data_IF_479188646260
#
_entry.id   IF_479188646260
#
_cell.length_a   1.000
_cell.length_b   1.000
_cell.length_c   1.000
_cell.angle_alpha   90.00
_cell.angle_beta   90.00
_cell.angle_gamma   90.00
#
_symmetry.space_group_name_H-M   'P 1'
#
loop_
_entity.id
_entity.type
_entity.pdbx_description
1 polymer ?
#
# COMPACT_ATOMS: atom_id res chain seq x y z
N UNK A 1 6.42 -34.32 -4.16
CA UNK A 1 6.31 -34.16 -2.11
C UNK A 1 5.96 -32.11 -2.47
N UNK A 2 4.68 -32.14 -1.57
CA UNK A 2 4.15 -31.00 -1.30
C UNK A 2 4.56 -30.50 -0.32
N UNK A 3 5.51 -29.61 -1.26
CA UNK A 3 5.69 -28.21 -0.09
C UNK A 3 4.33 -27.79 1.01
N UNK A 4 4.39 -27.86 2.41
CA UNK A 4 3.50 -27.00 3.06
C UNK A 4 3.57 -25.85 2.82
N UNK A 5 3.04 -24.78 1.64
CA UNK A 5 2.47 -23.80 1.15
C UNK A 5 2.16 -22.79 2.54
N UNK A 6 3.22 -22.24 3.44
CA UNK A 6 2.65 -21.55 4.57
C UNK A 6 1.73 -20.60 3.87
N UNK A 7 0.42 -20.67 4.87
CA UNK A 7 -0.60 -20.05 4.47
C UNK A 7 0.14 -18.39 4.14
N UNK A 8 -0.50 -17.92 3.26
CA UNK A 8 -0.12 -16.16 3.26
C UNK A 8 -1.71 -15.97 2.97
N UNK A 9 -1.82 -14.72 3.70
CA UNK A 9 -2.87 -14.00 3.80
C UNK A 9 -2.63 -12.19 3.74
N UNK A 10 -3.68 -11.94 2.93
CA UNK A 10 -3.38 -10.30 2.06
C UNK A 10 -4.38 -9.68 2.20
N UNK A 11 -4.70 -8.52 2.85
CA UNK A 11 -5.96 -7.71 2.76
C UNK A 11 -5.42 -6.88 1.30
N UNK A 12 -6.57 -6.66 0.61
CA UNK A 12 -6.23 -5.75 -0.51
C UNK A 12 -7.21 -4.63 -0.08
N UNK A 13 -6.92 -3.37 -0.62
CA UNK A 13 -7.54 -2.01 -0.71
C UNK A 13 -7.50 -1.85 -2.24
N UNK A 14 -8.70 -1.54 -2.63
CA UNK A 14 -9.27 -0.63 -3.52
C UNK A 14 -10.18 0.36 -3.64
N UNK A 15 -9.82 1.60 -3.94
CA UNK A 15 -11.13 2.79 -4.49
C UNK A 15 -12.00 2.07 -5.49
N UNK A 16 -13.36 2.99 -5.22
CA UNK A 16 -14.69 2.31 -5.57
C UNK A 16 -14.15 2.70 -7.30
N UNK A 17 -13.46 3.46 -7.74
CA UNK A 17 -13.05 4.06 -9.12
C UNK A 17 -12.22 3.45 -9.83
N UNK A 18 -11.71 2.16 -8.98
CA UNK A 18 -10.32 1.62 -9.38
C UNK A 18 -10.51 0.06 -10.20
N UNK A 19 -10.08 -0.66 -10.92
CA UNK A 19 -10.35 -1.97 -11.61
C UNK A 19 -8.91 -2.39 -11.38
N UNK A 20 -9.17 -3.62 -10.50
CA UNK A 20 -7.66 -4.10 -10.08
C UNK A 20 -8.08 -5.73 -11.58
N UNK A 21 -6.92 -6.26 -11.46
CA UNK A 21 -6.45 -6.94 -12.05
C UNK A 21 -6.03 -8.14 -11.72
N UNK A 22 -7.13 -8.89 -10.55
CA UNK A 22 -6.78 -9.88 -9.16
C UNK A 22 -5.88 -11.09 -9.93
N UNK A 23 -6.08 -11.24 -10.98
CA UNK A 23 -4.69 -12.27 -11.60
C UNK A 23 -3.23 -12.00 -11.27
N UNK A 24 -3.61 -10.54 -11.99
CA UNK A 24 -1.41 -10.15 -11.88
C UNK A 24 -1.34 -9.62 -10.11
N UNK A 25 -2.37 -9.38 -9.57
CA UNK A 25 -2.32 -8.86 -8.28
C UNK A 25 -1.82 -10.13 -7.42
N UNK A 26 -2.29 -11.37 -7.70
CA UNK A 26 -2.16 -12.62 -7.43
C UNK A 26 -0.48 -13.21 -7.73
N UNK A 27 -0.27 -13.30 -9.14
CA UNK A 27 1.00 -13.17 -9.64
C UNK A 27 1.99 -12.32 -8.45
N UNK A 28 1.99 -11.42 -8.39
CA UNK A 28 2.71 -10.19 -7.34
C UNK A 28 3.18 -10.58 -5.83
N UNK A 29 1.59 -10.87 -5.46
CA UNK A 29 1.55 -11.06 -4.08
C UNK A 29 2.31 -12.54 -3.51
N UNK A 30 1.75 -13.63 -4.46
CA UNK A 30 2.14 -15.11 -4.42
C UNK A 30 3.56 -15.39 -5.11
N UNK A 31 4.29 -14.27 -5.43
CA UNK A 31 5.48 -14.69 -6.49
C UNK A 31 6.64 -15.33 -5.06
N UNK A 32 7.81 -16.13 -5.32
CA UNK A 32 8.55 -16.65 -4.84
C UNK A 32 9.20 -15.62 -4.01
N UNK A 33 9.61 -14.34 -4.81
CA UNK A 33 10.31 -13.24 -4.03
C UNK A 33 9.35 -12.60 -2.88
N UNK A 34 8.03 -12.66 -3.00
CA UNK A 34 7.53 -11.79 -1.44
C UNK A 34 7.63 -12.82 -0.20
N UNK A 35 7.61 -11.82 0.60
CA UNK A 35 7.95 -12.28 2.08
C UNK A 35 6.71 -12.57 2.71
N UNK A 36 6.57 -13.43 3.30
CA UNK A 36 5.23 -14.17 3.99
C UNK A 36 4.80 -13.25 4.80
N UNK A 37 5.54 -12.58 5.40
CA UNK A 37 5.15 -11.67 6.35
C UNK A 37 5.49 -10.22 6.17
N UNK A 38 5.55 -9.16 6.49
CA UNK A 38 5.31 -7.75 6.58
C UNK A 38 5.62 -7.05 4.88
N UNK A 39 4.67 -7.73 4.43
CA UNK A 39 4.70 -7.20 2.46
C UNK A 39 4.01 -6.11 2.98
N UNK A 40 4.14 -5.25 2.12
CA UNK A 40 3.56 -3.85 1.61
C UNK A 40 3.65 -3.31 0.36
N UNK A 41 2.37 -4.01 -0.53
CA UNK A 41 2.22 -3.92 -1.89
C UNK A 41 1.70 -3.03 -2.27
N UNK A 42 2.16 -2.16 -3.59
CA UNK A 42 1.63 -1.06 -4.59
C UNK A 42 2.72 -0.13 -5.53
N UNK A 43 1.95 0.49 -5.61
CA UNK A 43 2.46 1.66 -6.47
C UNK A 43 3.42 2.35 -5.44
N UNK A 44 4.34 2.33 -4.50
CA UNK A 44 4.96 3.17 -3.65
C UNK A 44 5.79 4.50 -3.60
N UNK A 45 5.01 5.36 -3.72
CA UNK A 45 5.76 7.04 -3.95
C UNK A 45 6.88 7.22 -3.19
N UNK A 46 8.17 7.81 -2.99
CA UNK A 46 9.09 7.69 -2.21
C UNK A 46 9.31 9.45 -2.07
N UNK A 47 8.95 10.15 -0.91
CA UNK A 47 9.69 11.28 -0.58
C UNK A 47 8.57 12.52 -1.68
N UNK A 48 7.05 11.92 -0.89
CA UNK A 48 6.25 12.83 -1.68
C UNK A 48 6.42 13.89 -0.24
N UNK A 49 6.19 15.11 -0.66
CA UNK A 49 6.01 16.47 0.44
C UNK A 49 4.34 16.61 0.87
N UNK A 50 4.30 17.29 1.85
CA UNK A 50 2.72 17.06 2.48
C UNK A 50 2.25 18.66 1.79
N UNK A 51 1.17 18.76 1.36
CA UNK A 51 0.79 19.79 0.38
C UNK A 51 0.63 20.94 1.67
N UNK A 52 1.58 22.15 1.87
CA UNK A 52 1.32 23.38 2.29
C UNK A 52 0.09 23.93 2.38
N UNK A 53 -0.52 24.19 0.92
CA UNK A 53 -1.91 25.22 0.68
C UNK A 53 -2.61 24.83 0.94
N UNK A 54 -3.55 25.71 2.26
CA UNK A 54 -4.73 25.74 2.54
C UNK A 54 -5.49 25.50 1.69
N UNK A 55 -5.52 26.38 0.09
CA UNK A 55 -6.71 25.75 -0.39
C UNK A 55 -6.51 24.24 -0.79
N UNK A 56 -5.71 23.65 -0.90
CA UNK A 56 -6.20 22.23 -1.19
C UNK A 56 -6.60 21.31 -0.36
N UNK A 57 -7.42 20.55 -1.23
CA UNK A 57 -8.25 19.25 -0.24
C UNK A 57 -7.45 18.33 0.69
N UNK A 58 -6.17 18.19 0.14
CA UNK A 58 -5.30 17.37 1.04
C UNK A 58 -4.16 18.21 1.77
N UNK A 59 -4.31 19.21 2.12
CA UNK A 59 -3.87 20.35 3.17
C UNK A 59 -3.46 19.13 4.17
N UNK A 60 -1.60 19.13 4.88
CA UNK A 60 -1.60 18.89 6.18
C UNK A 60 -0.46 20.30 6.61
N UNK A 61 -0.77 20.78 8.10
CA UNK A 61 -0.75 21.71 8.36
C UNK A 61 0.79 21.46 9.33
N UNK A 62 1.99 21.85 9.10
CA UNK A 62 3.02 21.55 9.64
C UNK A 62 3.00 20.69 11.07
N UNK A 63 2.53 21.76 12.09
CA UNK A 63 2.17 21.41 13.54
C UNK A 63 1.40 19.99 13.42
N UNK A 64 0.83 19.23 12.25
CA UNK A 64 0.56 17.65 12.33
C UNK A 64 1.51 17.14 11.73
N UNK A 65 2.05 17.28 10.67
CA UNK A 65 3.32 16.47 10.46
C UNK A 65 4.77 17.54 9.80
N UNK A 66 5.43 18.08 10.93
CA UNK A 66 6.60 18.81 10.59
C UNK A 66 7.57 18.03 9.48
N UNK A 67 7.91 16.92 9.51
CA UNK A 67 8.74 16.55 8.66
C UNK A 67 8.92 16.76 6.84
N UNK A 68 10.09 17.62 6.19
CA UNK A 68 9.46 18.06 4.62
C UNK A 68 8.80 17.05 3.80
N UNK A 69 9.06 15.96 4.37
CA UNK A 69 8.80 14.18 3.13
C UNK A 69 7.90 12.84 4.26
N UNK A 70 6.95 12.69 3.72
CA UNK A 70 6.18 11.56 4.05
C UNK A 70 7.49 10.72 4.03
N UNK A 71 6.92 9.24 4.90
CA UNK A 71 7.96 7.92 4.33
C UNK A 71 7.20 7.17 3.07
N UNK A 72 7.66 5.94 2.61
CA UNK A 72 7.21 5.70 1.34
C UNK A 72 5.37 5.27 1.57
N UNK A 73 4.70 5.30 0.50
CA UNK A 73 3.43 4.85 0.68
C UNK A 73 2.45 4.61 -0.23
N UNK A 74 2.13 3.43 -0.44
CA UNK A 74 1.42 2.71 -1.73
C UNK A 74 0.19 3.88 -1.90
N UNK A 75 0.05 4.34 -3.69
CA UNK A 75 -0.95 5.30 -3.74
C UNK A 75 -2.49 4.54 -3.70
N UNK A 76 -3.41 5.47 -2.92
CA UNK A 76 -4.41 5.26 -2.68
C UNK A 76 -5.30 4.07 -3.74
N UNK A 77 -4.83 4.40 -5.42
CA UNK A 77 -5.67 3.68 -5.74
C UNK A 77 -5.74 2.12 -5.84
N UNK A 78 -4.82 1.48 -5.51
CA UNK A 78 -4.77 -0.03 -5.09
C UNK A 78 -2.85 -0.60 -4.51
N UNK A 79 -3.58 -1.20 -3.09
CA UNK A 79 -2.29 -1.72 -2.26
C UNK A 79 -2.84 -2.77 -1.54
N UNK A 80 -1.65 -3.73 -0.71
CA UNK A 80 -1.87 -4.97 -0.24
C UNK A 80 -0.95 -4.74 1.07
N UNK A 81 -1.42 -5.41 2.32
CA UNK A 81 -0.83 -5.52 3.58
C UNK A 81 -1.13 -7.16 3.32
N UNK A 82 0.18 -7.73 4.08
CA UNK A 82 0.33 -8.98 4.62
C UNK A 82 -0.60 -8.84 6.05
N UNK A 83 -1.39 -9.90 6.61
CA UNK A 83 -1.93 -10.13 8.02
C UNK A 83 -1.19 -9.64 9.02
N UNK A 84 0.20 -9.41 8.72
CA UNK A 84 0.96 -9.45 10.05
C UNK A 84 0.62 -7.59 10.13
N UNK A 85 0.60 -6.91 9.09
CA UNK A 85 0.68 -5.81 8.88
C UNK A 85 -0.83 -4.94 9.56
N UNK A 86 -1.83 -5.91 8.80
CA UNK A 86 -2.92 -5.13 8.83
C UNK A 86 -3.68 -5.43 10.53
N UNK A 87 -3.01 -6.47 11.15
CA UNK A 87 -3.07 -6.75 12.92
C UNK A 87 -2.12 -5.61 13.50
N UNK A 88 -1.21 -5.55 13.36
CA UNK A 88 -0.29 -4.48 13.95
C UNK A 88 -1.27 -3.63 13.74
N UNK A 89 -1.51 -3.00 12.82
CA UNK A 89 -2.47 -1.87 12.44
C UNK A 89 -3.41 -1.61 13.28
N UNK A 90 -4.41 -2.71 13.23
CA UNK A 90 -5.51 -2.33 13.79
C UNK A 90 -5.86 -2.96 15.39
N UNK A 91 -4.55 -3.34 15.86
CA UNK A 91 -4.29 -3.51 17.23
C UNK A 91 -4.25 -2.30 17.62
N UNK A 92 -2.84 -1.42 17.40
CA UNK A 92 -1.54 -0.12 17.33
C UNK A 92 -3.09 1.18 17.87
N UNK A 93 -3.62 1.48 16.20
CA UNK A 93 -4.59 2.43 16.56
C UNK A 93 -5.95 1.85 17.43
N UNK A 94 -6.36 0.86 17.52
CA UNK A 94 -7.26 0.47 18.69
C UNK A 94 -7.08 0.52 20.15
N UNK A 95 -6.00 0.45 20.28
CA UNK A 95 -5.35 0.93 21.49
C UNK A 95 -5.14 2.08 21.96
N UNK A 96 -4.61 3.03 21.07
CA UNK A 96 -4.46 4.26 21.08
C UNK A 96 -2.41 4.39 21.22
N UNK A 97 -1.67 3.26 20.79
CA UNK A 97 -0.48 3.34 21.06
C UNK A 97 0.08 4.13 19.39
N UNK A 98 -0.94 4.16 18.32
CA UNK A 98 -0.61 4.91 17.07
C UNK A 98 -1.77 5.84 17.15
N UNK A 99 -1.01 7.71 17.51
CA UNK A 99 -1.90 8.70 17.11
C UNK A 99 -2.59 8.52 15.78
N UNK A 100 -3.80 8.76 15.74
CA UNK A 100 -5.22 9.17 14.93
C UNK A 100 -3.66 9.97 13.58
N UNK A 101 -3.91 10.14 12.47
CA UNK A 101 -3.47 10.78 10.93
C UNK A 101 -4.69 10.81 10.05
N UNK A 102 -5.41 11.79 10.89
CA UNK A 102 -6.75 11.92 9.63
C UNK A 102 -7.00 12.90 8.21
N UNK A 103 -5.38 12.81 7.87
CA UNK A 103 -5.31 12.94 6.19
C UNK A 103 -5.73 12.29 5.26
N UNK A 104 -4.41 12.07 4.00
CA UNK A 104 -4.76 11.27 3.22
C UNK A 104 -4.34 9.89 3.53
N UNK A 105 -5.55 8.92 3.19
CA UNK A 105 -5.55 7.53 4.12
C UNK A 105 -4.37 6.63 3.82
N UNK A 106 -3.95 6.87 2.42
CA UNK A 106 -2.54 6.10 2.07
C UNK A 106 -1.57 6.52 2.56
N UNK A 107 -1.86 7.88 3.07
CA UNK A 107 -0.55 8.56 3.35
C UNK A 107 -0.33 8.34 5.13
N UNK A 108 -1.61 8.18 5.88
CA UNK A 108 -2.03 7.69 6.76
C UNK A 108 -1.32 6.36 7.28
N UNK A 109 -1.37 5.14 6.49
CA UNK A 109 -0.75 3.98 6.01
C UNK A 109 0.85 4.15 6.25
N UNK A 110 0.79 4.47 4.93
CA UNK A 110 2.79 4.64 5.09
C UNK A 110 3.21 5.21 6.37
N UNK A 111 2.85 6.50 6.86
CA UNK A 111 3.22 7.09 8.68
C UNK A 111 3.00 6.39 9.52
N UNK A 112 1.60 5.14 9.73
CA UNK A 112 1.68 4.43 10.90
C UNK A 112 2.73 3.41 10.28
N UNK A 113 2.95 2.56 9.09
CA UNK A 113 3.61 1.59 8.71
C UNK A 113 5.04 1.83 9.31
N UNK A 114 5.69 3.16 9.23
CA UNK A 114 7.02 3.60 9.80
C UNK A 114 6.65 3.80 11.20
N UNK A 115 5.96 3.94 11.55
CA UNK A 115 6.10 3.91 13.22
C UNK A 115 6.24 2.41 13.75
N UNK A 116 5.07 1.71 13.03
CA UNK A 116 5.52 -0.19 13.77
C UNK A 116 6.82 -0.12 13.59
N UNK A 117 7.43 -0.07 12.46
CA UNK A 117 8.93 -0.26 11.85
C UNK A 117 9.67 0.00 12.66
N UNK A 118 9.91 1.66 13.27
CA UNK A 118 10.87 2.30 14.02
C UNK A 118 10.67 1.58 15.57
N UNK A 119 9.17 0.90 16.33
CA UNK A 119 9.12 0.76 16.91
C UNK A 119 9.08 -0.75 17.66
N UNK A 120 9.86 -1.48 16.28
CA UNK A 120 10.22 -2.91 16.35
C UNK A 120 9.12 -4.06 16.58
N UNK A 121 7.41 -3.42 16.29
CA UNK A 121 6.13 -4.05 16.61
C UNK A 121 6.13 -5.09 15.11
N UNK A 122 6.54 -4.12 13.88
CA UNK A 122 6.41 -5.01 12.46
C UNK A 122 7.52 -4.90 11.75
N UNK A 123 7.57 -5.80 10.80
CA UNK A 123 9.00 -6.15 9.57
C UNK A 123 8.18 -5.41 8.97
N UNK A 124 8.62 -3.87 8.08
CA UNK A 124 7.66 -3.62 6.53
C UNK A 124 8.73 -3.90 5.22
N UNK A 125 8.58 -4.49 4.46
CA UNK A 125 9.08 -4.42 3.36
C UNK A 125 8.29 -4.02 1.94
N UNK A 126 8.64 -2.64 1.64
CA UNK A 126 8.14 -2.43 0.05
C UNK A 126 8.36 -3.44 -0.63
N UNK A 127 6.55 -3.44 -1.28
CA UNK A 127 6.99 -4.34 -2.61
C UNK A 127 6.53 -3.44 -3.92
N UNK A 128 7.36 -3.30 -4.88
CA UNK A 128 7.50 -1.73 -5.35
C UNK A 128 6.42 -2.29 -6.62
N UNK A 129 5.34 -2.00 -7.24
CA UNK A 129 4.69 -1.98 -8.42
C UNK A 129 4.54 -0.60 -9.14
N UNK A 130 5.90 -0.21 -9.76
CA UNK A 130 6.39 0.70 -10.60
C UNK A 130 6.31 0.15 -11.39
N UNK A 131 4.98 0.80 -13.08
CA UNK A 131 5.21 0.65 -14.51
C UNK A 131 4.95 -0.84 -14.64
N UNK A 132 3.72 -1.13 -14.45
CA UNK A 132 3.19 -1.90 -15.59
C UNK A 132 1.65 -1.74 -15.91
N UNK A 133 1.42 -0.81 -16.02
CA UNK A 133 0.79 0.09 -16.87
C UNK A 133 1.08 0.23 -18.67
N UNK A 134 1.13 -0.85 -19.22
CA UNK A 134 1.81 -0.89 -20.68
C UNK A 134 0.70 -0.03 -21.23
N UNK A 135 1.35 1.44 -21.64
CA UNK A 135 0.73 2.32 -22.71
C UNK A 135 0.67 1.40 -23.77
N UNK A 136 0.98 0.41 -24.47
CA UNK A 136 0.82 -0.06 -25.92
C UNK A 136 -0.12 -0.92 -25.07
N UNK A 137 -1.83 -0.51 -25.83
CA UNK A 137 -2.47 -1.29 -26.31
C UNK A 137 -2.26 -2.91 -26.91
N UNK A 138 -1.89 -4.06 -26.53
CA UNK A 138 -1.45 -4.83 -27.27
C UNK A 138 -2.73 -5.21 -28.12
N UNK A 139 -1.97 -5.95 -29.62
CA UNK A 139 -3.47 -6.24 -30.27
C UNK A 139 -4.16 -7.17 -29.87
N UNK A 140 -4.27 -7.89 -28.97
CA UNK A 140 -5.14 -9.12 -28.24
C UNK A 140 -6.03 -8.09 -27.37
N UNK A 141 -5.58 -6.76 -27.19
CA UNK A 141 -7.28 -5.78 -26.39
C UNK A 141 -9.01 -6.27 -27.37
N UNK A 142 -8.31 -6.15 -29.11
CA UNK A 142 -9.16 -5.55 -30.07
C UNK A 142 -9.92 -7.15 -30.07
N UNK A 143 -9.36 -7.91 -29.92
CA UNK A 143 -9.66 -9.29 -30.53
C UNK A 143 -10.73 -10.05 -29.79
N UNK A 144 -11.43 -8.98 -28.72
CA UNK A 144 -11.98 -9.69 -27.73
C UNK A 144 -13.78 -9.23 -28.26
N UNK A 145 -13.72 -7.81 -28.33
CA UNK A 145 -14.87 -7.25 -28.46
C UNK A 145 -15.97 -7.85 -29.63
N UNK A 146 -16.24 -8.79 -29.69
CA UNK A 146 -17.86 -8.92 -30.53
C UNK A 146 -19.01 -9.19 -30.09
N UNK A 147 -18.93 -7.11 -30.35
CA UNK A 147 -20.74 -6.86 -30.10
C UNK A 147 -21.58 -7.53 -31.16
#
# INVERSE_FOLDING_TARGET
>A
KGGERLARQFLIKVDDDSFPCLDKIADDLFGPDIPPSGAYWGHIIPLAQPVRDQGDRNYVPESAYPSPYYPPYAQGMAYALSEDLVLGLGDALGSGSLPAFPYAEDVAVGVHLRSLAAGGLARVVPVQRAVLMPTDFPARCLAGARV
#
